data_IF_077022303235
#
_entry.id   IF_077022303235
#
_cell.length_a   1.000
_cell.length_b   1.000
_cell.length_c   1.000
_cell.angle_alpha   90.00
_cell.angle_beta   90.00
_cell.angle_gamma   90.00
#
_symmetry.space_group_name_H-M   'P 1'
#
loop_
_entity.id
_entity.type
_entity.pdbx_description
1 polymer ?
#
# COMPACT_ATOMS: atom_id res chain seq x y z
N UNK A 1 -10.49 -25.38 0.14
CA UNK A 1 -11.30 -26.17 1.74
C UNK A 1 -10.37 -26.37 2.16
N UNK A 2 -10.10 -26.40 3.68
CA UNK A 2 -9.15 -26.13 4.41
C UNK A 2 -9.20 -27.26 6.00
N UNK A 3 -10.69 -28.33 5.62
CA UNK A 3 -10.97 -29.06 6.10
C UNK A 3 -9.73 -29.66 7.34
N UNK A 4 -9.08 -30.66 6.85
CA UNK A 4 -8.23 -31.43 7.30
C UNK A 4 -6.61 -31.06 7.57
N UNK A 5 -6.82 -29.47 7.62
CA UNK A 5 -6.02 -28.42 7.98
C UNK A 5 -5.75 -28.00 9.77
N UNK A 6 -5.31 -28.83 10.37
CA UNK A 6 -5.62 -28.78 11.99
C UNK A 6 -4.76 -28.43 12.16
N UNK A 7 -3.49 -27.99 11.88
CA UNK A 7 -2.44 -26.98 12.29
C UNK A 7 -3.09 -24.96 11.48
N UNK A 8 -3.51 -25.06 10.71
CA UNK A 8 -3.85 -23.70 10.31
C UNK A 8 -3.17 -22.28 11.12
N UNK A 9 -2.12 -21.86 11.03
CA UNK A 9 -1.57 -20.69 11.91
C UNK A 9 -1.99 -19.19 11.41
N UNK A 10 -2.08 -19.03 9.94
CA UNK A 10 -2.07 -18.01 9.56
C UNK A 10 -3.01 -18.24 7.72
N UNK A 11 -3.77 -17.23 7.23
CA UNK A 11 -4.13 -17.17 6.19
C UNK A 11 -4.35 -15.90 5.73
N UNK A 12 -3.80 -15.62 4.70
CA UNK A 12 -3.58 -14.20 4.04
C UNK A 12 -4.84 -13.78 2.99
N UNK A 13 -5.43 -12.86 3.00
CA UNK A 13 -6.00 -12.62 1.90
C UNK A 13 -5.80 -11.22 1.19
N UNK A 14 -6.10 -10.95 -0.48
CA UNK A 14 -5.88 -9.77 -1.05
C UNK A 14 -7.33 -9.24 -1.52
N UNK A 15 -7.98 -9.96 -1.08
CA UNK A 15 -9.71 -9.07 -1.35
C UNK A 15 -10.30 -8.10 -0.27
N UNK A 16 -10.10 -6.74 -0.55
CA UNK A 16 -10.73 -5.50 -0.23
C UNK A 16 -12.16 -6.49 0.29
N UNK A 17 -13.34 -6.56 0.00
CA UNK A 17 -13.99 -7.48 0.58
C UNK A 17 -14.26 -8.78 0.99
N UNK A 18 -15.00 -9.21 2.48
CA UNK A 18 -14.91 -11.00 2.74
C UNK A 18 -15.43 -11.60 1.35
N UNK A 19 -15.58 -12.70 0.91
CA UNK A 19 -16.50 -13.51 0.03
C UNK A 19 -17.11 -14.25 0.94
N UNK A 20 -17.66 -14.98 0.06
CA UNK A 20 -18.82 -15.88 1.07
C UNK A 20 -18.42 -17.34 0.94
N UNK A 21 -17.99 -18.41 2.10
CA UNK A 21 -18.14 -19.35 2.80
C UNK A 21 -18.61 -20.21 2.76
N UNK A 22 -18.55 -21.43 2.47
CA UNK A 22 -19.09 -23.08 3.13
C UNK A 22 -18.73 -22.91 4.52
N UNK A 23 -19.48 -23.23 5.63
CA UNK A 23 -19.22 -23.32 6.74
C UNK A 23 -18.75 -24.18 7.21
N UNK A 24 -18.18 -25.40 5.98
CA UNK A 24 -17.00 -26.60 6.63
C UNK A 24 -16.02 -26.19 5.95
N UNK A 25 -15.87 -24.79 5.51
CA UNK A 25 -14.28 -24.22 4.47
C UNK A 25 -13.57 -24.41 5.54
N UNK A 26 -13.11 -23.95 6.79
CA UNK A 26 -12.21 -24.23 8.05
C UNK A 26 -13.00 -25.05 9.04
N UNK A 27 -11.89 -25.58 9.52
CA UNK A 27 -12.08 -26.78 11.01
C UNK A 27 -11.19 -25.67 11.80
N UNK A 28 -10.01 -24.99 12.19
CA UNK A 28 -9.43 -24.08 12.70
C UNK A 28 -9.35 -22.62 12.50
N UNK A 29 -9.45 -21.82 13.37
CA UNK A 29 -9.36 -20.53 13.43
C UNK A 29 -7.83 -19.86 13.64
N UNK A 30 -6.77 -19.47 13.13
CA UNK A 30 -5.47 -18.83 13.64
C UNK A 30 -6.11 -17.28 13.17
N UNK A 31 -4.53 -16.64 12.84
CA UNK A 31 -4.75 -15.17 12.21
C UNK A 31 -4.89 -14.90 10.64
N UNK A 32 -5.57 -14.02 10.57
CA UNK A 32 -6.44 -13.44 9.47
C UNK A 32 -5.67 -12.52 8.56
N UNK A 33 -4.44 -12.31 7.99
CA UNK A 33 -4.13 -11.48 6.99
C UNK A 33 -4.94 -10.48 6.39
N UNK A 34 -5.45 -9.30 6.47
CA UNK A 34 -6.61 -8.44 5.92
C UNK A 34 -6.20 -7.42 5.03
N UNK A 35 -6.48 -6.73 3.82
CA UNK A 35 -5.95 -5.09 3.04
C UNK A 35 -6.11 -3.97 4.50
N UNK A 36 -5.33 -3.39 4.17
CA UNK A 36 -5.56 -2.04 4.83
C UNK A 36 -6.95 -1.60 4.73
N UNK A 37 -7.40 -0.89 6.01
CA UNK A 37 -9.27 -0.41 5.16
C UNK A 37 -10.36 -1.82 5.40
N UNK A 38 -9.97 -3.25 5.54
CA UNK A 38 -10.56 -4.20 5.30
C UNK A 38 -11.05 -4.92 6.56
N UNK A 39 -10.26 -4.69 7.82
CA UNK A 39 -10.75 -5.17 9.28
C UNK A 39 -12.12 -5.31 9.33
N UNK A 40 -12.88 -4.07 9.56
CA UNK A 40 -14.52 -4.24 9.89
C UNK A 40 -15.40 -4.77 9.23
N UNK A 41 -14.85 -4.90 7.65
CA UNK A 41 -15.89 -5.99 6.53
C UNK A 41 -15.54 -7.28 7.19
N UNK A 42 -14.55 -7.60 7.54
CA UNK A 42 -14.23 -8.90 7.94
C UNK A 42 -14.48 -9.53 9.32
N UNK A 43 -14.74 -8.44 10.16
CA UNK A 43 -15.15 -9.03 11.57
C UNK A 43 -16.65 -8.96 11.65
N UNK A 44 -17.04 -8.52 10.25
CA UNK A 44 -18.88 -8.82 10.39
C UNK A 44 -19.20 -10.19 9.31
N UNK A 45 -18.18 -10.27 8.64
CA UNK A 45 -18.69 -11.40 7.71
C UNK A 45 -18.70 -13.22 8.72
N UNK A 46 -19.13 -14.00 8.05
CA UNK A 46 -19.81 -15.04 8.40
C UNK A 46 -18.30 -15.69 8.36
N UNK A 47 -17.94 -16.79 9.42
CA UNK A 47 -16.71 -17.64 8.95
C UNK A 47 -15.32 -16.73 9.90
N UNK A 48 -15.18 -15.75 8.89
CA UNK A 48 -14.02 -14.82 8.80
C UNK A 48 -14.03 -14.12 10.36
N UNK A 49 -14.90 -13.45 11.04
CA UNK A 49 -15.14 -13.21 12.05
C UNK A 49 -14.49 -13.71 13.36
N UNK A 50 -14.44 -15.00 13.17
CA UNK A 50 -13.49 -16.36 14.07
C UNK A 50 -12.12 -16.12 13.81
N UNK A 51 -11.82 -15.61 13.09
CA UNK A 51 -9.75 -15.41 13.14
C UNK A 51 -9.67 -13.78 13.86
N UNK A 52 -8.69 -14.04 14.07
CA UNK A 52 -7.73 -13.40 14.82
C UNK A 52 -7.25 -12.07 13.31
N UNK A 53 -8.35 -11.01 13.43
CA UNK A 53 -8.15 -10.52 12.18
C UNK A 53 -6.78 -9.51 11.99
N UNK A 54 -5.94 -9.89 11.44
CA UNK A 54 -4.57 -8.71 11.55
C UNK A 54 -4.72 -8.01 10.08
N UNK A 55 -4.81 -6.76 10.51
CA UNK A 55 -5.35 -5.52 8.89
C UNK A 55 -3.34 -5.58 8.72
N UNK A 56 -3.02 -5.88 7.77
CA UNK A 56 -1.79 -5.36 6.90
C UNK A 56 -1.68 -3.69 6.89
N UNK A 57 -0.63 -3.21 7.09
CA UNK A 57 -0.51 -1.92 6.81
C UNK A 57 0.12 -2.04 5.51
N UNK A 58 -0.45 -0.48 4.74
CA UNK A 58 -0.04 -0.57 3.36
C UNK A 58 1.16 -0.87 3.11
N UNK A 59 2.41 -0.87 4.18
CA UNK A 59 3.84 -1.37 3.73
C UNK A 59 3.97 -2.59 3.17
N UNK A 60 3.51 -3.52 3.02
CA UNK A 60 3.45 -4.74 2.10
C UNK A 60 3.30 -4.40 0.34
N UNK A 61 3.19 -2.99 0.20
CA UNK A 61 3.95 -2.25 -0.79
C UNK A 61 5.22 -2.95 -1.05
N UNK A 62 5.36 -3.69 -2.40
CA UNK A 62 7.04 -3.57 -3.31
C UNK A 62 8.09 -2.08 -3.11
N UNK A 63 8.46 -1.96 -2.35
CA UNK A 63 9.32 -0.49 -2.16
C UNK A 63 9.11 0.66 -2.85
N UNK A 64 7.51 0.92 -2.91
CA UNK A 64 6.40 2.03 -3.52
C UNK A 64 5.39 2.55 -2.75
N UNK A 65 6.16 3.50 -1.44
CA UNK A 65 4.74 4.13 -0.61
C UNK A 65 4.20 5.03 -1.64
N UNK A 66 2.59 4.70 -1.25
CA UNK A 66 1.69 5.27 -1.36
C UNK A 66 1.86 7.01 -1.50
N UNK A 67 1.89 7.49 -2.63
CA UNK A 67 2.58 8.96 -2.68
C UNK A 67 0.63 9.59 -2.75
N UNK A 68 0.60 9.71 -1.35
CA UNK A 68 -0.39 10.51 -0.64
C UNK A 68 0.16 11.89 -0.68
N UNK A 69 -0.47 12.88 -1.57
CA UNK A 69 -0.46 13.88 -2.09
C UNK A 69 0.55 14.37 -3.10
N UNK A 70 0.50 14.43 -4.26
CA UNK A 70 1.33 15.16 -5.57
C UNK A 70 0.70 16.36 -5.00
N UNK A 71 0.71 17.09 -3.98
CA UNK A 71 0.73 18.41 -3.35
C UNK A 71 1.63 19.51 -4.12
N UNK A 72 2.15 19.67 -5.15
CA UNK A 72 2.96 20.54 -6.26
C UNK A 72 3.90 20.24 -5.69
N UNK A 73 4.88 19.27 -6.90
CA UNK A 73 6.02 19.11 -6.95
C UNK A 73 6.86 20.21 -6.70
N UNK A 74 7.95 20.38 -5.55
CA UNK A 74 8.87 21.56 -5.40
C UNK A 74 9.36 21.29 -7.31
N UNK A 75 9.21 22.32 -7.46
CA UNK A 75 9.87 22.84 -9.09
C UNK A 75 11.20 22.08 -9.20
N UNK A 76 11.75 21.37 -9.85
CA UNK A 76 13.26 20.55 -9.44
C UNK A 76 13.99 21.04 -10.70
N UNK A 77 14.57 22.30 -10.03
CA UNK A 77 15.25 22.79 -10.50
C UNK A 77 16.68 21.99 -10.38
N UNK A 78 17.09 21.98 -11.96
CA UNK A 78 18.42 21.66 -12.27
C UNK A 78 19.52 22.70 -12.96
N UNK A 79 21.44 22.47 -12.11
CA UNK A 79 22.40 23.47 -13.28
C UNK A 79 22.05 22.13 -14.45
N UNK A 80 23.66 22.75 -15.48
CA UNK A 80 23.47 21.96 -16.59
C UNK A 80 24.88 20.61 -16.30
N UNK A 81 25.34 20.67 -14.82
CA UNK A 81 25.60 19.67 -14.51
C UNK A 81 25.11 18.82 -13.70
N UNK A 82 23.30 18.69 -13.61
CA UNK A 82 22.92 17.60 -13.34
C UNK A 82 22.40 17.89 -11.51
N UNK A 83 22.76 19.27 -10.86
CA UNK A 83 22.82 18.56 -9.38
C UNK A 83 21.45 19.97 -9.35
N UNK A 84 20.94 19.86 -8.00
CA UNK A 84 19.65 19.75 -8.00
C UNK A 84 20.15 21.22 -6.87
N UNK A 85 19.29 22.31 -7.22
CA UNK A 85 19.36 23.44 -6.80
C UNK A 85 18.13 23.96 -5.82
N UNK A 86 17.96 24.21 -4.80
CA UNK A 86 17.11 25.43 -3.42
C UNK A 86 16.05 26.12 -4.62
N UNK A 87 16.79 26.44 -5.37
CA UNK A 87 15.96 27.66 -5.86
C UNK A 87 16.67 27.88 -7.62
N UNK A 88 16.08 28.93 -8.69
CA UNK A 88 16.52 29.06 -9.29
C UNK A 88 17.79 30.37 -9.42
N UNK A 89 19.02 30.26 -9.97
CA UNK A 89 20.17 30.87 -10.05
C UNK A 89 20.28 31.89 -10.87
N UNK A 90 20.84 33.13 -11.48
CA UNK A 90 21.45 33.63 -12.36
C UNK A 90 21.89 32.59 -13.58
N UNK A 91 21.81 32.91 -14.29
CA UNK A 91 22.24 31.79 -15.49
C UNK A 91 21.06 30.77 -15.89
N UNK A 92 21.94 29.18 -16.63
CA UNK A 92 21.05 28.74 -17.03
C UNK A 92 20.74 27.85 -16.08
N UNK A 93 18.79 27.59 -16.49
CA UNK A 93 18.14 26.62 -15.00
C UNK A 93 18.08 25.83 -15.80
N UNK A 94 17.92 24.12 -15.59
CA UNK A 94 16.94 23.38 -16.09
C UNK A 94 15.64 22.79 -15.18
N UNK A 95 14.49 23.42 -15.56
CA UNK A 95 13.10 24.08 -14.55
C UNK A 95 11.89 23.16 -14.81
N UNK A 96 11.72 21.73 -14.55
CA UNK A 96 10.55 20.48 -14.95
C UNK A 96 11.14 20.07 -16.38
N UNK A 97 12.00 19.91 -16.35
CA UNK A 97 13.07 19.19 -17.59
C UNK A 97 13.11 20.13 -18.63
N UNK A 98 12.54 21.46 -18.92
CA UNK A 98 12.76 22.80 -19.58
C UNK A 98 14.14 23.94 -19.38
N UNK A 99 15.14 24.23 -20.06
CA UNK A 99 16.04 24.59 -20.28
C UNK A 99 15.40 26.47 -20.01
N UNK A 100 15.84 26.99 -19.19
CA UNK A 100 14.92 28.45 -18.67
C UNK A 100 16.69 29.14 -18.44
N UNK A 101 16.59 30.19 -18.83
CA UNK A 101 17.83 31.69 -18.93
C UNK A 101 17.20 32.19 -18.04
N UNK A 102 17.98 32.47 -16.83
CA UNK A 102 17.29 33.41 -15.71
C UNK A 102 18.17 34.61 -15.93
N UNK A 103 17.69 35.39 -15.87
CA UNK A 103 19.02 36.67 -16.59
C UNK A 103 19.25 37.97 -14.97
#
# INVERSE_FOLDING_TARGET
SFVSCKNLKSVTTKSPTPISLYSNTFEVYGELHVPAGSKEAYSKAPIWKNFTIIEGTDTETTGIAQLSSITQQPTSVFNLSGQSLTAPRKGLNIINGKKVMIK
#
